data_IF_809242102593
#
_entry.id   IF_809242102593
#
_cell.length_a   1.000
_cell.length_b   1.000
_cell.length_c   1.000
_cell.angle_alpha   90.00
_cell.angle_beta   90.00
_cell.angle_gamma   90.00
#
_symmetry.space_group_name_H-M   'P 1'
#
loop_
_entity.id
_entity.type
_entity.pdbx_description
1 polymer ?
#
# COMPACT_ATOMS: atom_id res chain seq x y z
N UNK A 1 -44.66 -49.19 -8.94
CA UNK A 1 -42.97 -48.90 -8.99
C UNK A 1 -43.47 -47.10 -8.33
N UNK A 2 -42.55 -46.87 -7.53
CA UNK A 2 -42.39 -45.42 -6.83
C UNK A 2 -41.09 -45.47 -7.48
N UNK A 3 -40.74 -44.34 -8.53
CA UNK A 3 -39.14 -44.03 -8.95
C UNK A 3 -39.08 -42.90 -8.18
N UNK A 4 -37.82 -43.24 -7.38
CA UNK A 4 -37.30 -41.90 -6.50
C UNK A 4 -36.31 -41.26 -7.49
N UNK A 5 -36.29 -40.01 -7.69
CA UNK A 5 -35.60 -38.79 -8.37
C UNK A 5 -34.05 -38.65 -7.44
N UNK A 6 -33.45 -39.31 -7.47
CA UNK A 6 -31.77 -38.88 -6.77
C UNK A 6 -31.92 -37.60 -7.55
N UNK A 7 -31.75 -36.34 -6.74
CA UNK A 7 -30.73 -34.79 -7.27
C UNK A 7 -29.38 -35.30 -7.67
N UNK A 8 -28.98 -34.82 -8.88
CA UNK A 8 -27.76 -34.99 -9.58
C UNK A 8 -27.08 -33.36 -8.76
N UNK A 9 -25.97 -33.59 -7.67
CA UNK A 9 -25.06 -32.99 -6.76
C UNK A 9 -23.97 -32.41 -8.20
N UNK A 10 -24.42 -31.47 -8.46
CA UNK A 10 -23.27 -30.68 -9.26
C UNK A 10 -22.21 -30.07 -9.02
N UNK A 11 -20.88 -30.93 -8.34
CA UNK A 11 -20.02 -30.99 -7.86
C UNK A 11 -19.46 -29.37 -8.39
N UNK A 12 -19.78 -28.43 -8.38
CA UNK A 12 -18.94 -26.84 -8.96
C UNK A 12 -17.42 -27.18 -8.58
N UNK A 13 -17.19 -27.70 -9.56
CA UNK A 13 -14.81 -27.58 -9.07
C UNK A 13 -14.32 -26.09 -9.62
N UNK A 14 -14.18 -25.60 -8.33
CA UNK A 14 -13.60 -24.44 -8.44
C UNK A 14 -12.25 -24.75 -9.07
N UNK A 15 -11.93 -24.13 -9.85
CA UNK A 15 -10.62 -24.46 -10.73
C UNK A 15 -9.54 -23.04 -9.93
N UNK A 16 -8.92 -23.48 -8.93
CA UNK A 16 -8.11 -22.58 -8.72
C UNK A 16 -6.96 -22.65 -9.65
N UNK A 17 -6.40 -21.28 -10.26
CA UNK A 17 -5.27 -21.47 -10.86
C UNK A 17 -4.23 -21.19 -9.97
N UNK A 18 -3.13 -22.08 -10.42
CA UNK A 18 -1.76 -22.20 -9.54
C UNK A 18 -1.26 -20.82 -9.14
N UNK A 19 -0.96 -20.27 -8.14
CA UNK A 19 -0.36 -19.35 -7.93
C UNK A 19 1.30 -18.82 -8.94
N UNK A 20 1.82 -18.16 -9.33
CA UNK A 20 2.69 -17.71 -10.62
C UNK A 20 3.91 -18.59 -9.48
N UNK A 21 4.60 -18.41 -10.69
CA UNK A 21 6.10 -19.37 -9.89
C UNK A 21 6.77 -17.85 -9.61
N UNK A 22 7.79 -18.36 -8.73
CA UNK A 22 8.65 -16.83 -8.80
C UNK A 22 9.71 -16.90 -9.37
N UNK A 23 10.41 -15.78 -9.90
CA UNK A 23 11.27 -15.48 -10.66
C UNK A 23 12.58 -14.53 -10.18
N UNK A 24 12.55 -14.44 -8.89
CA UNK A 24 13.93 -13.70 -8.39
C UNK A 24 14.71 -15.14 -7.45
N UNK A 25 13.22 -16.28 -6.33
CA UNK A 25 13.48 -16.90 -5.29
C UNK A 25 13.06 -18.11 -5.98
N UNK A 26 14.34 -19.07 -5.61
CA UNK A 26 13.96 -20.42 -5.24
C UNK A 26 13.33 -20.72 -3.78
N UNK A 27 12.11 -21.70 -3.73
CA UNK A 27 11.44 -21.86 -2.41
C UNK A 27 12.70 -22.60 -1.71
N UNK A 28 12.64 -22.29 -0.69
CA UNK A 28 13.57 -22.74 0.18
C UNK A 28 12.65 -23.15 1.66
N UNK A 29 12.92 -22.86 2.87
CA UNK A 29 12.33 -23.93 4.49
C UNK A 29 10.50 -22.96 4.26
N UNK A 30 9.52 -23.48 4.29
CA UNK A 30 8.54 -23.72 4.85
C UNK A 30 8.06 -23.14 5.96
N UNK A 31 8.27 -21.65 6.22
CA UNK A 31 7.93 -21.17 7.50
C UNK A 31 6.30 -20.90 7.77
N UNK A 32 5.27 -20.68 7.13
CA UNK A 32 3.93 -21.09 7.40
C UNK A 32 3.15 -21.43 6.38
N UNK A 33 2.31 -22.12 6.42
CA UNK A 33 1.18 -23.07 5.34
C UNK A 33 0.30 -23.20 6.47
N UNK A 34 -1.06 -21.98 5.67
CA UNK A 34 -1.88 -21.66 6.31
C UNK A 34 -3.37 -21.65 5.48
N UNK A 35 -3.89 -22.83 5.83
CA UNK A 35 -5.30 -23.34 4.97
C UNK A 35 -6.37 -22.61 5.47
N UNK A 36 -6.70 -22.41 6.19
CA UNK A 36 -7.79 -21.56 7.32
C UNK A 36 -9.06 -22.67 7.18
N UNK A 37 -8.74 -23.98 7.17
CA UNK A 37 -9.57 -24.87 7.24
C UNK A 37 -10.74 -25.33 8.53
N UNK A 38 -10.12 -24.41 9.65
CA UNK A 38 -10.85 -25.00 10.70
C UNK A 38 -10.98 -23.32 11.50
N UNK A 39 -10.39 -23.18 12.30
CA UNK A 39 -10.39 -22.15 13.19
C UNK A 39 -8.87 -21.10 12.95
N UNK A 40 -9.17 -19.72 13.48
CA UNK A 40 -8.28 -19.06 13.40
C UNK A 40 -6.94 -18.96 14.54
N UNK A 41 -6.19 -19.86 14.28
CA UNK A 41 -4.89 -19.85 15.51
C UNK A 41 -4.31 -18.37 16.03
N UNK A 42 -4.92 -18.45 17.35
CA UNK A 42 -4.70 -16.76 18.23
C UNK A 42 -3.74 -16.97 18.58
N UNK A 43 -2.84 -18.16 19.16
CA UNK A 43 -1.63 -17.99 19.18
C UNK A 43 -0.39 -17.45 18.33
N UNK A 44 -1.58 -17.81 16.94
CA UNK A 44 -0.08 -16.90 15.56
C UNK A 44 -0.83 -15.66 15.23
N UNK A 45 -2.17 -15.95 14.90
CA UNK A 45 -2.72 -14.29 14.62
C UNK A 45 -3.39 -13.66 15.07
N UNK A 46 -2.89 -12.40 15.38
CA UNK A 46 -3.22 -11.26 16.21
C UNK A 46 -4.43 -10.60 15.54
N UNK A 47 -5.36 -10.40 16.22
CA UNK A 47 -6.42 -9.24 15.83
C UNK A 47 -6.38 -8.20 16.39
N UNK A 48 -6.14 -7.14 15.28
CA UNK A 48 -5.86 -5.88 16.00
C UNK A 48 -6.92 -4.84 15.80
N UNK A 49 -8.04 -4.89 14.73
CA UNK A 49 -9.51 -4.41 14.24
C UNK A 49 -10.17 -4.95 13.32
N UNK A 50 -11.59 -4.67 13.11
CA UNK A 50 -12.62 -5.18 12.63
C UNK A 50 -12.56 -7.09 12.84
N UNK A 51 -13.80 -7.38 12.15
CA UNK A 51 -14.27 -8.57 12.49
C UNK A 51 -13.66 -9.74 11.72
N UNK A 52 -13.04 -10.53 12.47
CA UNK A 52 -12.09 -11.86 11.61
C UNK A 52 -12.56 -12.94 11.89
N UNK A 53 -13.06 -13.81 10.81
CA UNK A 53 -13.66 -15.19 11.06
C UNK A 53 -13.33 -16.24 9.82
N UNK A 54 -13.00 -17.72 10.34
CA UNK A 54 -12.98 -18.71 9.12
C UNK A 54 -14.68 -18.52 8.57
N UNK A 55 -14.97 -18.36 7.44
CA UNK A 55 -16.08 -18.73 6.66
C UNK A 55 -16.02 -19.50 5.23
N UNK A 56 -16.88 -20.20 5.22
CA UNK A 56 -16.51 -21.38 3.78
C UNK A 56 -15.61 -21.83 3.81
N UNK A 57 -14.98 -21.91 4.72
CA UNK A 57 -13.00 -22.30 4.25
C UNK A 57 -11.81 -21.28 4.31
N UNK A 58 -12.27 -20.02 4.28
CA UNK A 58 -11.60 -19.20 4.17
C UNK A 58 -11.61 -17.89 5.24
N UNK A 59 -10.36 -17.38 5.37
CA UNK A 59 -10.03 -16.53 6.68
C UNK A 59 -11.01 -14.48 5.80
N UNK A 60 -12.17 -14.55 6.54
CA UNK A 60 -13.04 -13.42 6.58
C UNK A 60 -12.00 -12.48 7.40
N UNK A 61 -12.01 -11.19 6.35
CA UNK A 61 -11.50 -9.83 7.26
C UNK A 61 -12.68 -9.21 6.93
N UNK A 62 -13.76 -7.90 7.67
CA UNK A 62 -14.23 -7.11 7.64
C UNK A 62 -14.25 -5.68 8.52
N UNK A 63 -13.67 -4.70 7.85
CA UNK A 63 -14.04 -3.53 8.57
C UNK A 63 -15.26 -3.19 9.11
N UNK A 64 -15.32 -3.07 10.22
CA UNK A 64 -15.93 -2.27 10.80
C UNK A 64 -15.85 -0.43 11.12
N UNK A 65 -17.15 -0.09 10.54
CA UNK A 65 -17.18 1.44 10.37
C UNK A 65 -17.20 2.17 11.97
N UNK A 66 -17.42 1.61 13.04
CA UNK A 66 -17.36 2.01 14.19
C UNK A 66 -15.25 1.98 14.55
N UNK A 67 -14.89 1.17 13.77
CA UNK A 67 -13.40 1.18 14.20
C UNK A 67 -12.88 2.32 13.59
N UNK A 68 -13.61 3.44 12.95
CA UNK A 68 -12.56 4.02 11.81
C UNK A 68 -11.59 4.06 11.50
N UNK A 69 -10.95 2.74 11.17
CA UNK A 69 -10.19 2.73 10.67
C UNK A 69 -10.09 0.70 9.83
N UNK A 70 -9.29 0.32 9.50
CA UNK A 70 -9.56 -0.35 8.18
C UNK A 70 -9.03 -2.13 9.25
N UNK A 71 -10.00 -3.13 9.15
CA UNK A 71 -9.81 -4.05 9.66
C UNK A 71 -8.23 -4.22 9.64
N UNK A 72 -7.47 -5.43 10.78
CA UNK A 72 -6.36 -5.55 10.41
C UNK A 72 -6.09 -6.78 11.29
N UNK A 73 -5.45 -7.99 10.90
CA UNK A 73 -4.67 -9.21 11.60
C UNK A 73 -3.47 -9.12 11.06
N UNK A 74 -2.36 -9.61 12.53
CA UNK A 74 -0.97 -9.58 11.82
C UNK A 74 -0.51 -11.29 12.09
N UNK A 75 0.33 -11.40 11.62
CA UNK A 75 1.17 -12.38 11.66
C UNK A 75 2.70 -11.84 11.91
N UNK A 76 3.10 -12.64 13.44
CA UNK A 76 4.52 -12.29 13.46
C UNK A 76 5.20 -13.32 12.88
N UNK A 77 6.52 -13.29 12.30
CA UNK A 77 7.76 -14.32 12.08
C UNK A 77 8.67 -13.50 11.25
N UNK A 78 10.14 -13.99 11.19
CA UNK A 78 11.38 -13.19 10.87
C UNK A 78 11.74 -13.95 9.67
N UNK A 79 11.98 -12.75 9.09
CA UNK A 79 12.74 -13.00 7.58
C UNK A 79 13.40 -12.07 7.00
N UNK A 80 13.95 -11.99 5.94
CA UNK A 80 14.55 -10.93 5.19
C UNK A 80 14.27 -11.53 3.59
N UNK A 81 14.84 -12.52 3.07
CA UNK A 81 14.07 -13.04 1.73
C UNK A 81 12.82 -13.60 2.11
N UNK A 82 11.62 -13.70 1.35
CA UNK A 82 10.48 -14.61 1.62
C UNK A 82 10.02 -14.86 -0.28
N UNK A 83 8.83 -15.62 -0.04
CA UNK A 83 7.91 -15.95 -1.09
C UNK A 83 6.75 -15.84 -0.45
N UNK A 84 5.69 -15.41 -0.83
CA UNK A 84 4.64 -15.36 0.02
C UNK A 84 3.44 -15.45 -1.24
N UNK A 85 2.76 -16.94 -1.33
CA UNK A 85 1.78 -17.18 -2.02
C UNK A 85 0.76 -17.25 -1.25
N UNK A 86 -0.62 -16.64 -2.11
CA UNK A 86 -1.97 -16.91 -1.26
C UNK A 86 -2.93 -17.03 -2.22
N UNK A 87 -4.64 -16.94 -1.87
CA UNK A 87 -5.74 -16.92 -2.91
C UNK A 87 -6.60 -16.02 -2.12
N UNK A 88 -7.05 -15.15 -2.50
CA UNK A 88 -7.22 -13.67 -2.26
C UNK A 88 -9.17 -13.68 -3.40
N UNK A 89 -9.78 -13.21 -2.60
CA UNK A 89 -11.43 -12.72 -3.19
C UNK A 89 -11.83 -11.51 -2.68
N UNK A 90 -11.87 -10.74 -3.59
CA UNK A 90 -12.59 -9.19 -2.75
C UNK A 90 -14.14 -9.16 -3.10
N UNK A 91 -15.11 -8.30 -2.07
CA UNK A 91 -16.19 -7.99 -2.29
C UNK A 91 -16.11 -7.00 -3.42
N UNK A 92 -17.13 -6.28 -3.80
CA UNK A 92 -17.66 -4.90 -4.28
C UNK A 92 -16.85 -3.75 -3.38
N UNK A 93 -16.26 -2.52 -3.76
CA UNK A 93 -15.79 -2.01 -3.04
C UNK A 93 -14.91 -2.11 -2.13
N UNK A 94 -14.35 -2.99 -2.22
CA UNK A 94 -13.03 -4.14 -1.30
C UNK A 94 -11.77 -3.72 -1.55
N UNK A 95 -11.00 -4.06 -0.54
CA UNK A 95 -9.44 -3.53 -0.88
C UNK A 95 -8.73 -4.26 0.36
N UNK A 96 -7.41 -4.84 0.14
CA UNK A 96 -6.60 -4.68 1.11
C UNK A 96 -5.21 -4.79 0.98
N UNK A 97 -4.49 -4.60 2.10
CA UNK A 97 -2.54 -4.49 1.83
C UNK A 97 -2.04 -6.17 2.30
N UNK A 98 -1.15 -6.58 1.56
CA UNK A 98 -0.27 -6.90 2.40
C UNK A 98 0.94 -6.33 3.01
N UNK A 99 0.61 -5.94 4.04
CA UNK A 99 1.91 -4.92 5.35
C UNK A 99 3.21 -6.04 5.53
N UNK A 100 4.46 -5.72 5.07
CA UNK A 100 5.57 -6.47 5.38
C UNK A 100 5.96 -5.42 6.42
N UNK A 101 6.48 -5.54 7.76
CA UNK A 101 6.63 -4.73 8.80
C UNK A 101 8.02 -4.89 8.83
N UNK A 102 8.96 -4.03 9.43
CA UNK A 102 10.20 -4.44 10.37
C UNK A 102 10.17 -4.03 11.17
N UNK A 103 10.93 -4.10 12.78
CA UNK A 103 10.72 -3.77 14.21
C UNK A 103 10.72 -2.92 14.41
N UNK A 104 10.53 -1.78 13.48
CA UNK A 104 10.56 0.00 13.46
C UNK A 104 9.37 0.39 12.82
N UNK A 105 8.03 -0.60 12.38
CA UNK A 105 7.47 -0.72 11.93
C UNK A 105 6.88 -0.78 10.23
N UNK A 106 6.17 -0.15 9.50
CA UNK A 106 5.38 -0.23 8.04
C UNK A 106 6.96 -0.20 7.24
N UNK A 107 7.24 -1.47 6.73
CA UNK A 107 8.39 -1.25 5.95
C UNK A 107 8.05 -1.08 4.10
N UNK A 108 7.13 -1.94 3.52
CA UNK A 108 7.00 -2.17 2.44
C UNK A 108 5.13 -2.73 2.16
N UNK A 109 4.51 -2.37 1.50
CA UNK A 109 3.04 -3.09 1.03
C UNK A 109 2.79 -3.23 -0.58
N UNK A 110 1.76 -4.33 -0.69
CA UNK A 110 1.30 -4.99 -1.96
C UNK A 110 0.05 -3.69 -1.24
N UNK A 111 -0.82 -3.58 -1.94
CA UNK A 111 -2.46 -2.60 -1.69
C UNK A 111 -3.14 -3.10 -3.13
N UNK A 112 -4.36 -3.55 -2.93
CA UNK A 112 -4.69 -4.28 -4.02
C UNK A 112 -6.25 -3.95 -3.84
N UNK A 113 -7.27 -3.19 -4.87
CA UNK A 113 -8.63 -3.24 -4.84
C UNK A 113 -8.74 -4.06 -6.39
N UNK A 114 -10.41 -3.71 -6.49
CA UNK A 114 -11.00 -4.54 -7.68
C UNK A 114 -10.35 -3.85 -8.42
N UNK A 115 -9.92 -2.47 -8.82
CA UNK A 115 -9.17 -1.89 -9.82
C UNK A 115 -7.74 -1.99 -10.38
N UNK A 116 -7.03 -2.14 -9.38
CA UNK A 116 -5.77 -1.86 -9.28
C UNK A 116 -4.72 -2.69 -8.37
N UNK A 117 -3.67 -3.13 -8.61
CA UNK A 117 -2.33 -3.36 -7.60
C UNK A 117 -1.64 -2.56 -7.66
N UNK A 118 -0.72 -2.44 -6.55
CA UNK A 118 0.47 -1.23 -6.52
C UNK A 118 1.26 -2.17 -5.06
N UNK A 119 2.67 -1.57 -5.57
CA UNK A 119 3.87 -2.31 -4.48
C UNK A 119 4.55 -1.14 -4.32
N UNK A 120 4.91 -0.61 -3.09
CA UNK A 120 5.22 0.41 -2.30
C UNK A 120 6.59 0.56 -1.22
N UNK A 121 7.24 0.93 -0.94
CA UNK A 121 8.01 1.43 -0.05
C UNK A 121 6.72 2.20 0.98
N UNK A 122 6.87 2.18 2.43
CA UNK A 122 6.27 3.28 3.17
C UNK A 122 7.14 4.33 3.76
N UNK A 123 7.08 5.48 4.36
CA UNK A 123 8.29 5.89 4.83
C UNK A 123 8.21 6.07 6.21
N UNK A 124 9.41 5.43 6.61
CA UNK A 124 9.92 5.82 7.96
C UNK A 124 9.50 6.95 8.75
N UNK A 125 8.62 6.81 9.81
CA UNK A 125 8.13 8.10 10.31
C UNK A 125 9.08 8.46 11.45
N UNK A 126 10.41 7.92 11.35
CA UNK A 126 11.76 8.34 12.08
C UNK A 126 12.48 9.89 11.28
N UNK A 127 12.19 9.68 10.17
CA UNK A 127 13.09 10.07 8.96
C UNK A 127 12.21 11.22 8.15
N UNK A 128 12.55 12.65 8.70
CA UNK A 128 11.63 13.54 7.67
C UNK A 128 11.82 13.93 6.33
N UNK A 129 12.95 13.43 5.57
CA UNK A 129 13.31 13.10 4.45
C UNK A 129 12.14 12.02 4.02
N UNK A 130 11.74 10.73 4.79
CA UNK A 130 11.07 9.76 4.26
C UNK A 130 9.79 9.60 3.68
N UNK A 131 9.58 9.48 2.65
CA UNK A 131 8.17 9.60 1.63
C UNK A 131 7.64 8.27 1.67
N UNK A 132 6.47 8.13 1.61
CA UNK A 132 6.21 6.19 0.64
C UNK A 132 6.36 6.45 -0.57
N UNK A 133 7.14 6.23 -0.90
CA UNK A 133 7.23 5.65 -2.81
C UNK A 133 6.55 4.17 -3.25
N UNK A 134 5.70 4.45 -3.85
CA UNK A 134 4.73 3.81 -4.82
C UNK A 134 5.65 3.34 -6.18
N UNK A 135 6.22 2.14 -6.06
CA UNK A 135 7.84 1.96 -6.94
C UNK A 135 7.07 1.42 -8.11
N UNK A 136 5.99 0.56 -7.92
CA UNK A 136 5.32 0.49 -9.59
C UNK A 136 3.43 0.39 -9.31
N UNK A 137 2.73 0.49 -10.30
CA UNK A 137 1.32 0.32 -10.48
C UNK A 137 1.11 -1.19 -11.57
N UNK A 138 -0.36 -1.82 -10.91
CA UNK A 138 -0.66 -2.19 -12.74
C UNK A 138 -2.37 -2.18 -12.38
N UNK A 139 -2.91 -1.77 -13.44
CA UNK A 139 -3.97 -1.34 -14.06
C UNK A 139 -4.71 -3.18 -13.77
N UNK A 140 -5.86 -3.07 -12.67
CA UNK A 140 -6.49 -4.64 -12.96
C UNK A 140 -7.75 -4.70 -12.99
N UNK A 141 -8.27 -5.79 -13.36
CA UNK A 141 -9.65 -5.78 -13.18
C UNK A 141 -10.05 -7.38 -12.13
N UNK A 142 -10.08 -7.20 -10.93
CA UNK A 142 -10.27 -8.51 -9.87
C UNK A 142 -11.73 -8.03 -9.68
N UNK A 143 -12.61 -9.17 -10.33
CA UNK A 143 -14.08 -9.55 -10.43
C UNK A 143 -14.46 -9.61 -8.72
N UNK A 144 -15.27 -8.86 -8.34
CA UNK A 144 -15.90 -9.07 -7.26
C UNK A 144 -16.53 -10.46 -6.95
N UNK A 145 -16.01 -11.38 -5.93
CA UNK A 145 -16.64 -12.86 -5.66
C UNK A 145 -15.83 -13.34 -6.17
N UNK A 146 -15.08 -13.78 -7.07
CA UNK A 146 -14.19 -14.28 -8.27
C UNK A 146 -12.52 -14.90 -6.64
N UNK A 147 -12.62 -15.74 -7.08
CA UNK A 147 -10.94 -16.27 -6.05
C UNK A 147 -9.55 -15.82 -7.49
N UNK A 148 -8.78 -15.56 -6.61
CA UNK A 148 -7.46 -15.15 -7.31
C UNK A 148 -6.35 -15.65 -6.14
N UNK A 149 -5.47 -16.44 -7.33
CA UNK A 149 -4.09 -16.29 -6.64
C UNK A 149 -2.87 -15.49 -7.18
N UNK A 150 -1.88 -15.11 -6.09
CA UNK A 150 -1.02 -14.37 -5.95
C UNK A 150 0.02 -14.57 -5.61
N UNK A 151 1.74 -14.24 -5.69
CA UNK A 151 3.22 -14.67 -5.67
C UNK A 151 3.68 -13.37 -5.01
N UNK A 152 4.07 -13.21 -3.98
CA UNK A 152 4.40 -12.06 -4.14
C UNK A 152 6.19 -12.35 -3.68
N UNK A 153 7.61 -11.77 -3.78
CA UNK A 153 8.38 -12.03 -3.81
C UNK A 153 9.27 -10.85 -3.46
N UNK A 154 9.91 -11.12 -2.12
CA UNK A 154 10.98 -10.21 -1.19
C UNK A 154 12.27 -10.56 -1.40
N UNK A 155 13.47 -9.99 -2.15
CA UNK A 155 14.71 -10.38 -2.45
C UNK A 155 15.64 -9.21 -2.37
N UNK A 156 15.84 -8.84 -1.28
CA UNK A 156 17.09 -8.05 -0.76
C UNK A 156 16.08 -6.49 -1.12
N UNK A 157 16.35 -5.82 -2.27
CA UNK A 157 16.15 -4.39 -1.90
C UNK A 157 14.87 -4.97 -2.98
N UNK A 158 14.83 -5.83 -3.95
CA UNK A 158 13.46 -6.05 -4.46
C UNK A 158 12.21 -6.35 -4.07
N UNK A 159 10.74 -5.91 -4.57
CA UNK A 159 9.68 -5.77 -4.33
C UNK A 159 8.72 -6.59 -5.54
N UNK A 160 8.54 -7.61 -5.98
CA UNK A 160 7.24 -8.13 -6.98
C UNK A 160 6.16 -8.61 -6.03
N UNK A 161 5.08 -8.44 -6.83
CA UNK A 161 4.16 -9.38 -6.58
C UNK A 161 3.10 -9.40 -7.71
N UNK A 162 2.96 -11.04 -7.92
CA UNK A 162 2.53 -11.29 -9.72
C UNK A 162 1.07 -11.54 -9.36
N UNK A 163 0.17 -11.51 -9.52
CA UNK A 163 -1.37 -12.53 -9.86
C UNK A 163 -0.93 -13.56 -10.73
N UNK A 164 -2.10 -14.49 -10.70
CA UNK A 164 -2.03 -15.92 -11.85
C UNK A 164 -2.26 -15.34 -13.55
N UNK A 165 -2.81 -13.79 -13.53
CA UNK A 165 -3.11 -13.67 -14.91
C UNK A 165 -1.61 -12.60 -15.55
N UNK A 166 -1.75 -11.78 -16.17
CA UNK A 166 -1.20 -11.14 -16.57
C UNK A 166 -0.28 -9.89 -15.49
N UNK A 167 -1.03 -9.27 -14.45
CA UNK A 167 -0.71 -8.26 -13.62
C UNK A 167 -0.11 -8.47 -12.92
N UNK A 168 0.67 -7.65 -12.39
CA UNK A 168 2.13 -7.60 -11.86
C UNK A 168 2.46 -6.10 -11.34
N UNK A 169 3.05 -6.16 -10.01
CA UNK A 169 4.02 -4.67 -9.63
C UNK A 169 5.58 -4.74 -9.52
N UNK A 170 6.42 -4.16 -10.11
CA UNK A 170 7.61 -5.08 -9.68
C UNK A 170 8.79 -3.34 -9.79
N UNK A 171 9.04 -3.31 -8.29
CA UNK A 171 10.05 -2.27 -7.68
C UNK A 171 11.10 -2.65 -6.91
N UNK A 172 11.97 -1.70 -6.72
CA UNK A 172 13.29 -1.60 -5.92
C UNK A 172 13.36 -0.08 -4.56
N UNK A 173 13.66 -0.63 -3.91
CA UNK A 173 13.91 0.43 -2.86
C UNK A 173 14.97 -0.35 -2.22
N UNK A 174 16.29 0.78 -1.25
CA UNK A 174 16.97 0.51 -0.67
C UNK A 174 16.75 -0.09 0.83
N UNK A 175 15.92 0.85 1.22
CA UNK A 175 14.89 0.93 2.07
C UNK A 175 13.91 -0.77 2.47
N UNK A 176 13.81 -1.40 1.40
CA UNK A 176 13.17 -2.94 2.08
C UNK A 176 13.97 -3.89 2.34
N UNK A 177 15.59 -3.86 2.01
CA UNK A 177 16.46 -5.00 2.54
C UNK A 177 16.60 -4.63 4.23
N UNK A 178 15.73 -4.91 4.63
CA UNK A 178 15.99 -5.18 5.94
C UNK A 178 14.59 -6.31 6.48
N UNK A 179 15.76 -7.15 7.79
CA UNK A 179 14.45 -8.03 8.52
C UNK A 179 13.40 -7.52 8.66
N UNK A 180 12.51 -8.06 8.33
CA UNK A 180 10.85 -7.90 8.87
C UNK A 180 10.40 -8.76 10.42
N UNK A 181 9.76 -8.18 10.92
CA UNK A 181 8.93 -8.99 12.34
C UNK A 181 7.71 -9.59 12.22
N UNK A 182 7.01 -9.24 11.00
CA UNK A 182 5.33 -9.55 10.54
C UNK A 182 5.35 -8.94 9.47
N UNK A 183 3.72 -9.83 9.23
CA UNK A 183 2.56 -9.26 8.09
C UNK A 183 1.79 -9.18 8.38
N UNK A 184 1.14 -8.38 8.26
CA UNK A 184 -0.72 -7.63 8.45
C UNK A 184 -1.34 -7.79 7.13
N UNK A 185 -2.64 -7.67 7.30
CA UNK A 185 -3.38 -8.13 6.40
C UNK A 185 -4.57 -6.44 6.79
N UNK A 186 -4.32 -5.19 6.64
CA UNK A 186 -5.27 -3.99 6.59
C UNK A 186 -6.45 -4.95 5.52
N UNK A 187 -7.50 -4.53 5.68
CA UNK A 187 -8.59 -5.01 5.07
C UNK A 187 -9.86 -3.79 5.04
N UNK A 188 -10.29 -2.99 3.75
CA UNK A 188 -11.22 -1.97 3.47
C UNK A 188 -12.54 -2.68 3.22
N UNK A 189 -13.57 -2.92 3.42
CA UNK A 189 -14.89 -3.97 2.79
C UNK A 189 -14.98 -4.97 3.84
N UNK A 190 -15.26 -5.92 2.80
CA UNK A 190 -14.94 -7.47 3.14
C UNK A 190 -14.09 -8.02 1.97
N UNK A 191 -13.27 -8.67 2.45
CA UNK A 191 -11.95 -9.64 1.51
C UNK A 191 -11.95 -11.14 2.25
N UNK A 192 -11.37 -11.87 1.23
CA UNK A 192 -11.58 -13.62 2.04
C UNK A 192 -9.65 -13.77 1.68
N UNK A 193 -8.97 -14.39 2.23
CA UNK A 193 -8.05 -14.83 2.00
C UNK A 193 -8.00 -16.55 2.12
N UNK A 194 -7.05 -17.08 1.74
CA UNK A 194 -7.20 -18.41 1.40
C UNK A 194 -5.58 -19.32 1.36
N UNK A 195 -5.22 -20.27 1.64
CA UNK A 195 -4.26 -21.07 1.42
C UNK A 195 -2.37 -19.75 1.23
N UNK A 196 -2.66 -19.22 2.68
CA UNK A 196 -1.27 -18.73 2.87
C UNK A 196 0.00 -19.61 3.33
N UNK A 197 0.86 -19.49 2.21
CA UNK A 197 2.29 -20.21 2.33
C UNK A 197 3.20 -19.15 2.39
N UNK A 198 3.60 -19.21 3.28
CA UNK A 198 5.32 -17.97 3.14
C UNK A 198 6.51 -19.01 3.25
N UNK A 199 7.54 -19.07 2.23
CA UNK A 199 8.13 -19.63 1.82
C UNK A 199 9.69 -19.13 2.61
N UNK A 200 11.15 -19.39 3.00
CA UNK A 200 12.11 -18.77 3.22
C UNK A 200 12.58 -18.48 1.88
N UNK A 201 13.34 -17.30 1.34
CA UNK A 201 14.05 -17.16 -0.06
C UNK A 201 15.33 -17.56 -0.42
N UNK A 202 15.23 -18.20 -1.40
CA UNK A 202 17.23 -18.22 -1.66
C UNK A 202 17.31 -17.67 -3.00
N UNK A 203 17.88 -16.15 -3.51
CA UNK A 203 17.99 -15.52 -4.83
C UNK A 203 18.80 -16.27 -5.79
N UNK A 204 17.89 -16.46 -6.83
CA UNK A 204 18.31 -16.78 -8.08
C UNK A 204 19.19 -16.50 -8.69
N UNK A 205 20.53 -17.10 -9.36
CA UNK A 205 21.58 -16.13 -10.78
C UNK A 205 20.59 -15.21 -11.17
N UNK A 206 21.41 -14.71 -11.64
CA UNK A 206 20.78 -13.00 -12.47
C UNK A 206 19.72 -12.48 -12.05
N UNK A 207 19.09 -12.54 -10.79
CA UNK A 207 17.94 -11.52 -10.74
C UNK A 207 17.73 -10.22 -10.93
N UNK A 208 19.19 -9.54 -11.12
CA UNK A 208 19.51 -8.39 -11.93
C UNK A 208 18.44 -8.57 -13.30
N UNK A 209 19.01 -8.91 -13.95
CA UNK A 209 18.73 -9.37 -15.40
C UNK A 209 17.46 -8.92 -15.37
N UNK A 210 16.52 -10.20 -14.35
CA UNK A 210 15.33 -10.46 -14.65
C UNK A 210 14.50 -9.33 -13.89
N UNK A 211 15.00 -8.64 -12.96
CA UNK A 211 14.63 -7.33 -12.44
C UNK A 211 14.34 -6.53 -13.62
N UNK A 212 15.35 -6.12 -14.09
CA UNK A 212 15.50 -4.92 -15.21
C UNK A 212 14.34 -5.62 -15.94
N UNK A 213 14.26 -6.68 -16.89
CA UNK A 213 13.51 -6.59 -17.58
C UNK A 213 11.89 -6.62 -17.13
N UNK A 214 11.38 -6.77 -16.13
CA UNK A 214 10.08 -6.46 -15.41
C UNK A 214 10.24 -5.06 -15.28
N UNK A 215 11.16 -4.34 -14.84
CA UNK A 215 11.48 -2.40 -14.82
C UNK A 215 10.67 -2.06 -16.58
N UNK A 216 11.47 -2.53 -17.47
CA UNK A 216 10.97 -2.16 -18.66
C UNK A 216 10.41 -2.27 -19.09
N UNK A 217 9.23 -3.76 -19.11
CA UNK A 217 8.10 -4.01 -18.99
C UNK A 217 6.97 -2.72 -18.42
N UNK A 218 7.03 -2.69 -17.15
CA UNK A 218 6.39 -1.92 -15.98
C UNK A 218 6.44 -0.50 -16.67
N UNK A 219 7.52 0.18 -17.75
CA UNK A 219 8.02 1.60 -17.99
C UNK A 219 7.33 1.97 -19.24
N UNK A 220 6.36 0.47 -19.74
CA UNK A 220 5.70 0.59 -21.21
C UNK A 220 4.09 0.42 -21.00
N UNK A 221 4.04 0.51 -19.32
CA UNK A 221 2.23 0.05 -18.93
C UNK A 221 1.85 1.65 -18.96
N UNK A 222 0.78 1.57 -19.08
CA UNK A 222 -0.31 3.13 -18.87
C UNK A 222 -0.40 3.43 -17.94
N UNK A 223 -0.28 4.36 -17.13
CA UNK A 223 -0.67 5.14 -15.48
C UNK A 223 -1.91 4.41 -15.19
N UNK A 224 -1.81 4.30 -13.94
CA UNK A 224 -3.35 3.24 -13.51
C UNK A 224 -4.21 4.98 -13.50
N UNK A 225 -5.52 4.38 -14.24
CA UNK A 225 -6.53 5.31 -13.77
C UNK A 225 -7.85 5.23 -12.55
N UNK A 226 -7.18 6.38 -11.86
CA UNK A 226 -8.03 5.82 -10.25
C UNK A 226 -9.41 6.85 -10.19
N UNK A 227 -10.37 5.81 -10.19
CA UNK A 227 -11.85 6.55 -9.64
C UNK A 227 -11.86 7.74 -8.19
N UNK A 228 -11.43 7.17 -7.55
CA UNK A 228 -11.14 8.00 -5.96
C UNK A 228 -9.72 9.06 -6.43
N UNK A 229 -10.49 10.41 -6.66
CA UNK A 229 -9.30 11.56 -7.01
C UNK A 229 -8.13 11.69 -5.99
N UNK A 230 -8.46 11.39 -4.58
CA UNK A 230 -8.00 11.62 -3.64
C UNK A 230 -6.46 10.56 -3.71
N UNK A 231 -7.65 9.38 -4.01
CA UNK A 231 -6.12 8.09 -4.39
C UNK A 231 -5.84 8.21 -5.49
N UNK A 232 -5.54 8.85 -6.93
CA UNK A 232 -5.12 8.85 -7.77
C UNK A 232 -3.85 9.90 -7.65
N UNK A 233 -4.73 11.28 -7.20
CA UNK A 233 -3.30 12.31 -6.70
C UNK A 233 -2.28 11.73 -5.94
N UNK A 234 -2.45 11.45 -4.88
CA UNK A 234 -1.71 10.46 -3.40
C UNK A 234 -0.15 9.34 -4.35
N UNK A 235 -1.02 8.83 -5.28
CA UNK A 235 -0.38 7.63 -5.81
C UNK A 235 0.66 8.20 -7.46
N UNK A 236 0.06 9.23 -7.81
CA UNK A 236 0.49 10.33 -9.08
C UNK A 236 1.59 10.84 -8.09
N UNK A 237 1.43 11.52 -7.33
CA UNK A 237 2.64 12.19 -6.67
C UNK A 237 3.67 11.76 -5.81
N UNK A 238 3.51 10.38 -5.18
CA UNK A 238 4.58 9.58 -4.86
C UNK A 238 5.03 8.69 -6.12
N UNK A 239 4.54 8.59 -7.26
CA UNK A 239 5.73 8.05 -8.03
C UNK A 239 6.17 9.03 -8.64
N UNK A 240 5.81 10.59 -8.98
CA UNK A 240 6.65 11.61 -9.91
C UNK A 240 7.51 12.01 -8.61
N UNK A 241 7.38 12.04 -7.45
CA UNK A 241 8.44 12.22 -6.24
C UNK A 241 9.84 11.32 -6.46
N UNK A 242 9.42 10.38 -6.79
CA UNK A 242 9.95 8.95 -6.29
C UNK A 242 11.02 9.11 -7.28
N UNK A 243 10.42 8.94 -8.68
CA UNK A 243 11.50 9.38 -9.84
C UNK A 243 12.07 10.24 -9.97
N UNK A 244 11.44 11.46 -9.60
CA UNK A 244 12.29 12.85 -9.69
C UNK A 244 13.78 12.75 -8.69
N UNK A 245 13.35 12.20 -7.43
CA UNK A 245 14.72 12.19 -6.35
C UNK A 245 15.58 11.08 -6.34
N UNK A 246 15.54 9.86 -7.47
CA UNK A 246 16.13 9.57 -8.06
C UNK A 246 17.21 10.20 -9.32
N UNK A 247 16.57 10.79 -10.35
CA UNK A 247 16.78 11.14 -11.60
C UNK A 247 17.07 12.90 -11.79
N UNK A 248 16.59 13.73 -10.62
CA UNK A 248 16.79 15.11 -10.86
C UNK A 248 17.11 15.56 -9.91
N UNK A 249 18.36 16.02 -9.51
CA UNK A 249 19.32 16.59 -8.72
C UNK A 249 18.32 18.11 -8.09
N UNK A 250 17.44 18.99 -9.18
CA UNK A 250 17.03 19.97 -8.36
C UNK A 250 16.09 19.92 -7.93
N UNK A 251 14.95 18.69 -8.28
CA UNK A 251 14.27 18.23 -7.04
C UNK A 251 14.77 17.96 -5.98
N UNK A 252 15.52 17.41 -5.86
CA UNK A 252 16.32 16.91 -4.38
C UNK A 252 16.53 18.16 -3.45
N UNK A 253 17.26 19.05 -4.31
CA UNK A 253 17.75 20.45 -3.55
C UNK A 253 15.81 21.03 -3.39
N UNK A 254 15.08 21.25 -4.10
CA UNK A 254 13.12 21.81 -3.64
C UNK A 254 12.83 21.03 -2.33
N UNK A 255 13.20 19.68 -2.60
CA UNK A 255 13.05 19.02 -0.73
C UNK A 255 14.00 18.99 0.59
N UNK A 256 15.14 19.30 -0.18
CA UNK A 256 16.09 19.47 1.05
C UNK A 256 15.37 21.08 1.16
N UNK A 257 15.42 21.44 0.53
CA UNK A 257 14.32 23.03 1.30
C UNK A 257 13.35 23.20 1.92
N UNK A 258 12.14 22.26 1.40
CA UNK A 258 11.47 21.89 2.36
C UNK A 258 11.56 21.31 3.76
N UNK A 259 12.39 20.48 3.99
CA UNK A 259 12.91 19.83 5.17
C UNK A 259 13.66 21.06 6.40
N UNK A 260 14.24 21.64 5.23
CA UNK A 260 15.42 22.86 6.52
C UNK A 260 13.89 23.69 6.74
N UNK A 261 13.25 24.02 5.83
CA UNK A 261 11.83 24.88 6.32
C UNK A 261 11.13 24.23 7.56
N UNK A 262 10.72 23.10 7.34
CA UNK A 262 10.16 22.59 8.04
C UNK A 262 10.60 22.22 9.80
N UNK A 263 11.78 22.05 9.76
CA UNK A 263 13.14 21.92 10.68
C UNK A 263 12.71 22.84 11.30
N UNK A 264 13.06 24.43 11.09
CA UNK A 264 12.95 25.92 11.15
C UNK A 264 11.71 25.84 12.35
N UNK A 265 10.46 25.42 11.38
CA UNK A 265 9.40 25.60 12.04
C UNK A 265 9.44 25.15 13.75
N UNK A 266 9.62 23.66 13.17
CA UNK A 266 9.71 22.86 14.21
C UNK A 266 10.30 23.13 15.74
N UNK A 267 11.47 23.32 15.12
CA UNK A 267 12.56 24.23 16.27
C UNK A 267 11.96 25.33 17.28
N UNK A 268 11.41 26.22 16.30
CA UNK A 268 10.92 27.39 16.76
C UNK A 268 9.43 27.40 17.48
N UNK A 269 8.83 26.22 16.95
CA UNK A 269 7.33 26.14 18.01
C UNK A 269 7.15 24.17 18.14
N UNK A 270 8.03 23.98 18.93
CA UNK A 270 8.14 22.30 19.04
C UNK A 270 7.18 21.16 19.63
N UNK A 271 5.89 22.57 20.61
CA UNK A 271 5.05 22.53 21.05
C UNK A 271 3.28 22.04 19.92
N UNK A 272 3.37 23.21 18.56
CA UNK A 272 2.59 23.17 17.95
C UNK A 272 2.96 21.63 16.85
N UNK A 273 4.58 21.20 17.13
CA UNK A 273 4.60 19.96 16.29
C UNK A 273 4.37 18.44 17.12
N UNK A 274 3.70 18.28 18.23
CA UNK A 274 3.51 17.23 18.95
C UNK A 274 1.98 16.89 18.48
N UNK A 275 1.79 15.46 18.70
CA UNK A 275 0.62 15.05 18.20
C UNK A 275 -0.63 14.98 19.22
N UNK A 276 -1.52 15.34 18.84
CA UNK A 276 -3.01 15.11 19.10
C UNK A 276 -3.50 16.61 19.30
N UNK A 277 -4.75 16.49 20.22
CA UNK A 277 -5.85 18.11 19.80
C UNK A 277 -4.99 19.26 20.86
N UNK A 278 -4.09 19.12 21.73
CA UNK A 278 -3.39 20.36 22.40
C UNK A 278 -2.56 21.29 21.27
N UNK A 279 -1.91 20.31 20.44
CA UNK A 279 -0.77 20.91 19.48
C UNK A 279 -1.59 21.38 18.50
N UNK A 280 -3.03 20.63 18.32
CA UNK A 280 -3.20 21.81 17.26
C UNK A 280 -4.37 22.73 17.27
N UNK A 281 -4.90 22.59 18.87
CA UNK A 281 -5.32 23.80 19.23
C UNK A 281 -4.14 24.94 19.43
N UNK A 282 -2.50 24.36 20.04
CA UNK A 282 -1.60 25.71 19.74
C UNK A 282 -1.22 25.69 18.08
N UNK A 283 -1.52 25.23 17.27
CA UNK A 283 -1.49 26.04 16.12
C UNK A 283 -2.38 27.30 16.20
N UNK A 284 -3.81 26.45 15.94
CA UNK A 284 -4.41 28.01 15.97
C UNK A 284 -3.90 28.81 16.60
N UNK A 285 -3.43 28.77 17.68
CA UNK A 285 -3.21 29.64 18.66
C UNK A 285 -2.24 30.62 18.00
N UNK A 286 -1.02 29.90 17.71
CA UNK A 286 0.11 30.68 16.84
C UNK A 286 -0.32 31.09 16.03
N UNK A 287 -0.93 30.95 15.02
CA UNK A 287 -1.58 30.74 13.58
C UNK A 287 -2.32 32.51 13.68
N UNK A 288 -3.36 32.93 14.99
CA UNK A 288 -3.80 34.06 15.45
C UNK A 288 -3.17 34.68 15.70
N UNK A 289 -1.86 34.59 16.67
CA UNK A 289 -1.09 35.90 17.66
C UNK A 289 -0.23 35.69 17.34
N UNK A 290 0.60 34.93 16.84
CA UNK A 290 2.74 35.01 16.53
C UNK A 290 2.68 35.15 15.16
N UNK A 291 3.12 36.40 15.41
CA UNK A 291 4.08 36.93 13.72
C UNK A 291 5.26 35.91 13.08
N UNK A 292 5.64 35.52 13.82
CA UNK A 292 7.13 34.98 13.39
C UNK A 292 6.18 33.22 13.07
N UNK A 293 5.73 32.93 13.89
CA UNK A 293 4.95 31.48 13.07
C UNK A 293 4.36 31.55 12.02
N UNK A 294 3.39 32.98 11.93
CA UNK A 294 2.83 33.06 10.45
C UNK A 294 3.82 32.90 9.38
N UNK A 295 4.71 33.76 9.87
CA UNK A 295 5.84 34.11 8.63
C UNK A 295 6.45 32.98 7.68
N UNK A 296 7.26 32.06 9.41
CA UNK A 296 7.45 30.79 9.30
C UNK A 296 6.67 29.11 8.16
N UNK A 297 5.28 29.66 9.01
CA UNK A 297 4.32 28.59 7.90
C UNK A 297 3.98 29.25 6.74
N UNK A 298 3.87 30.68 6.64
CA UNK A 298 3.65 31.10 5.00
C UNK A 298 4.66 30.70 4.20
N UNK A 299 5.90 30.58 4.61
CA UNK A 299 7.37 30.44 3.58
C UNK A 299 7.58 28.99 3.41
N UNK A 300 7.01 28.46 4.36
CA UNK A 300 7.12 26.65 4.40
C UNK A 300 6.29 25.99 3.25
N UNK A 301 4.78 26.96 3.85
CA UNK A 301 3.83 26.54 2.34
C UNK A 301 3.97 27.57 0.80
N UNK A 302 4.71 28.38 0.86
CA UNK A 302 5.38 29.11 -0.45
C UNK A 302 6.25 27.23 -1.34
N UNK A 303 7.10 27.21 -0.13
CA UNK A 303 8.46 25.99 -0.73
C UNK A 303 6.86 24.43 -0.98
N UNK A 304 6.43 24.38 -0.34
CA UNK A 304 5.28 23.22 -0.80
C UNK A 304 4.72 22.95 -2.25
N UNK A 305 4.34 24.63 -2.49
CA UNK A 305 4.17 24.66 -3.40
C UNK A 305 4.64 24.98 -4.21
N UNK A 306 5.75 25.51 -4.17
CA UNK A 306 6.82 25.48 -5.59
C UNK A 306 7.05 23.70 -5.83
N UNK A 307 7.78 23.21 -4.83
CA UNK A 307 7.74 21.30 -5.18
C UNK A 307 6.87 20.54 -5.74
N UNK A 308 5.72 20.99 -5.02
CA UNK A 308 3.93 20.52 -5.84
C UNK A 308 3.76 21.00 -7.38
N UNK A 309 4.10 22.02 -7.28
CA UNK A 309 3.98 22.82 -9.32
C UNK A 309 5.42 22.07 -10.04
N UNK A 310 6.55 22.11 -9.13
CA UNK A 310 7.52 21.25 -10.37
C UNK A 310 6.97 19.88 -10.77
N UNK A 311 6.41 19.19 -9.81
CA UNK A 311 6.26 18.19 -9.81
C UNK A 311 4.63 18.00 -10.92
N UNK A 312 3.87 18.39 -10.95
CA UNK A 312 2.69 18.81 -11.79
C UNK A 312 2.81 19.66 -13.47
N UNK A 313 4.42 19.98 -13.20
CA UNK A 313 4.51 20.40 -14.61
C UNK A 313 5.46 19.27 -15.25
N UNK A 314 5.74 18.19 -14.78
CA UNK A 314 6.47 16.64 -15.41
C UNK A 314 5.32 15.62 -15.48
N UNK A 315 4.17 15.67 -14.54
CA UNK A 315 3.00 14.96 -15.14
C UNK A 315 1.83 15.72 -14.60
N UNK A 316 1.49 15.22 -16.17
CA UNK A 316 0.02 15.89 -16.56
C UNK A 316 -1.03 15.65 -15.84
N UNK A 317 -1.34 13.64 -15.62
CA UNK A 317 -2.30 13.23 -14.94
C UNK A 317 -2.20 13.77 -13.56
N UNK A 318 -1.04 13.72 -12.76
CA UNK A 318 -0.65 13.97 -11.37
C UNK A 318 -1.46 15.57 -10.96
N UNK A 319 -1.03 17.17 -12.66
CA UNK A 319 -1.88 17.79 -12.57
C UNK A 319 -3.39 17.74 -12.69
N UNK A 320 -3.84 17.06 -13.68
CA UNK A 320 -5.42 16.60 -13.80
C UNK A 320 -5.78 16.18 -12.18
N UNK A 321 -5.53 15.37 -11.69
CA UNK A 321 -6.04 14.63 -10.40
C UNK A 321 -6.01 16.16 -9.18
N UNK A 322 -5.24 16.41 -9.60
CA UNK A 322 -5.16 18.15 -8.52
C UNK A 322 -6.20 18.93 -8.73
N UNK A 323 -6.16 19.57 -10.06
CA UNK A 323 -7.50 20.15 -10.48
C UNK A 323 -8.84 20.00 -9.74
N UNK A 324 -8.97 18.50 -10.12
CA UNK A 324 -10.10 17.60 -10.04
C UNK A 324 -10.34 17.66 -8.15
N UNK A 325 -9.19 17.63 -7.23
CA UNK A 325 -9.05 17.54 -6.10
C UNK A 325 -9.41 19.12 -5.43
N UNK A 326 -9.11 19.95 -5.89
CA UNK A 326 -9.57 21.39 -5.88
C UNK A 326 -10.88 21.58 -6.09
N UNK A 327 -11.26 21.11 -7.37
CA UNK A 327 -12.85 21.19 -7.57
C UNK A 327 -14.36 20.72 -6.07
N UNK A 328 -13.62 19.65 -6.31
CA UNK A 328 -14.15 18.68 -4.86
C UNK A 328 -13.93 19.76 -3.63
N UNK A 329 -12.81 20.42 -3.30
CA UNK A 329 -13.01 20.98 -2.18
C UNK A 329 -13.40 22.40 -2.19
N UNK A 330 -13.59 22.42 -3.05
CA UNK A 330 -14.52 23.89 -3.21
C UNK A 330 -16.35 23.53 -3.43
N UNK A 331 -16.49 22.57 -3.99
CA UNK A 331 -17.85 21.83 -4.30
C UNK A 331 -18.31 21.39 -2.23
N UNK A 332 -17.35 21.41 -1.58
CA UNK A 332 -17.64 20.62 0.14
C UNK A 332 -17.56 21.62 0.73
N UNK A 333 -17.04 22.95 0.45
CA UNK A 333 -16.79 24.23 1.48
C UNK A 333 -18.07 24.62 1.66
N UNK A 334 -18.27 25.10 3.31
CA UNK A 334 -19.28 25.86 3.81
C UNK A 334 -20.12 26.54 3.26
N UNK A 335 -20.10 27.16 2.01
CA UNK A 335 -19.98 28.61 1.81
C UNK A 335 -20.71 28.38 1.02
N UNK A 336 -20.99 27.49 0.13
CA UNK A 336 -22.39 26.95 -0.89
C UNK A 336 -23.52 26.55 -0.96
N UNK A 337 -23.70 26.13 0.93
CA UNK A 337 -24.70 25.81 1.19
C UNK A 337 -25.54 27.16 2.05
N UNK A 338 -26.40 28.17 1.00
CA UNK A 338 -26.87 29.16 0.99
C UNK A 338 -28.27 29.02 -0.04
#
# INVERSE_FOLDING_TARGET
>A
MKSILIPAVILCSVIFSKPPSPVLLAPGQTIIDESFSKTIDTNRWHVSKGAWKIEKGALRGEELAADHHAGSIKLPFVYTNAIIQFSFRLEKDSGFSISLNDPDGHNSRLTINNESMLVKKDADKKDPASFSAVLAECQAAFEPGKWYDMTIEVSGKAFIAKSAGKEFAAGFHNGIDTMKSDLALPVTGVVYFDNIKILAGIPLPGTEKTLSGLNDEQKKRPPVKYKNVQTGYSVRESIMRYKLMQEDPVFGELVKKRISAVNALEQAFPQAFKKGKKAEEEKKRLQQENAEYKALNAETGKIRREELNYLMERDADLKEYWTKLQEERKKNSPTEKK
#
